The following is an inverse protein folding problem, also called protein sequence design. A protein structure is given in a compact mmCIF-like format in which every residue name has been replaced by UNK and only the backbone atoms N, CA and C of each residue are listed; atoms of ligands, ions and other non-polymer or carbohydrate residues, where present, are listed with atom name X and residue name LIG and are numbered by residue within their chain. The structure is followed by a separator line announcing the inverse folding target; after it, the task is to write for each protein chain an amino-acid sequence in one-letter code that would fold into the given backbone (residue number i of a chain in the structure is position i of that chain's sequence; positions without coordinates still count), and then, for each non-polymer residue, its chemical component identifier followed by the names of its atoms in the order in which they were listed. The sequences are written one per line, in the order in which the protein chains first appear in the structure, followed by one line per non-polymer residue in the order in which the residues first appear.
data_IF_977395907789
#
_entry.id   IF_977395907789
#
_cell.length_a   1.000
_cell.length_b   1.000
_cell.length_c   1.000
_cell.angle_alpha   90.00
_cell.angle_beta   90.00
_cell.angle_gamma   90.00
#
_symmetry.space_group_name_H-M   'P 1'
#
loop_
_entity.id
_entity.type
_entity.pdbx_description
1 polymer ?
#
# COMPACT_ATOMS: atom_id res chain seq x y z
N UNK A 1 -24.36 27.98 -14.30
CA UNK A 1 -23.87 27.69 -13.36
C UNK A 1 -24.27 26.26 -12.73
N UNK A 2 -23.52 25.55 -12.84
CA UNK A 2 -24.27 24.15 -12.22
C UNK A 2 -23.70 24.14 -10.53
N UNK A 3 -24.77 23.72 -9.49
CA UNK A 3 -23.96 23.78 -7.77
C UNK A 3 -22.79 22.73 -8.30
N UNK A 4 -22.18 23.05 -7.27
CA UNK A 4 -21.02 22.02 -6.43
C UNK A 4 -21.73 21.03 -5.96
N UNK A 5 -21.45 19.92 -5.86
CA UNK A 5 -22.01 18.86 -4.94
C UNK A 5 -21.08 19.51 -3.69
N UNK A 6 -21.78 19.75 -3.15
CA UNK A 6 -21.50 19.83 -1.39
C UNK A 6 -21.26 18.61 -0.71
N UNK A 7 -20.01 17.91 -0.45
CA UNK A 7 -19.82 16.77 0.54
C UNK A 7 -21.12 16.95 1.27
N UNK A 8 -21.66 15.84 1.97
CA UNK A 8 -22.34 15.94 3.06
C UNK A 8 -21.33 15.37 4.22
N UNK A 9 -21.68 15.90 4.99
CA UNK A 9 -21.01 15.44 6.04
C UNK A 9 -21.39 13.56 7.05
N UNK A 10 -20.67 12.85 6.42
CA UNK A 10 -21.38 11.37 7.05
C UNK A 10 -20.52 10.54 5.77
N UNK A 11 -20.51 11.30 4.27
CA UNK A 11 -20.20 10.12 3.10
C UNK A 11 -18.52 9.92 3.08
N UNK A 12 -18.25 8.67 4.06
CA UNK A 12 -17.05 8.26 3.57
C UNK A 12 -16.88 7.69 2.70
N UNK A 13 -16.36 8.92 1.68
CA UNK A 13 -15.89 8.48 0.14
C UNK A 13 -14.79 7.68 0.28
N UNK A 14 -14.50 6.22 0.92
CA UNK A 14 -13.44 5.11 0.48
C UNK A 14 -13.47 5.24 -0.67
N UNK A 15 -12.04 5.43 -1.58
CA UNK A 15 -11.83 4.87 -2.91
C UNK A 15 -11.96 3.53 -2.93
N UNK A 16 -12.28 2.91 -4.24
CA UNK A 16 -12.77 1.26 -4.14
C UNK A 16 -11.08 0.54 -3.32
N UNK A 17 -11.51 -0.45 -2.36
CA UNK A 17 -10.45 -1.17 -1.44
C UNK A 17 -9.22 -1.58 -2.42
N UNK A 18 -8.51 -0.97 -2.51
CA UNK A 18 -7.02 -1.15 -2.79
C UNK A 18 -6.32 -2.65 -2.19
N UNK A 19 -6.30 -3.50 -2.95
CA UNK A 19 -6.47 -5.02 -2.29
C UNK A 19 -5.19 -5.34 -3.04
N UNK A 20 -3.92 -5.63 -2.61
CA UNK A 20 -2.58 -6.07 -3.36
C UNK A 20 -2.75 -7.31 -2.98
N UNK A 21 -2.36 -8.15 -3.98
CA UNK A 21 -1.36 -10.00 -3.93
C UNK A 21 -0.16 -10.12 -3.66
N UNK A 22 0.38 -11.02 -3.09
CA UNK A 22 1.54 -10.92 -2.74
C UNK A 22 2.41 -10.73 -4.67
N UNK A 23 2.16 -11.38 -5.15
CA UNK A 23 3.03 -11.13 -6.56
C UNK A 23 2.82 -9.65 -7.00
N UNK A 24 1.92 -8.47 -6.66
CA UNK A 24 1.92 -7.44 -6.72
C UNK A 24 2.74 -7.02 -6.25
N UNK A 25 3.18 -6.99 -4.64
CA UNK A 25 3.96 -6.26 -3.96
C UNK A 25 5.16 -6.81 -4.09
N UNK A 26 5.83 -7.95 -4.51
CA UNK A 26 6.67 -8.26 -5.48
C UNK A 26 7.37 -7.55 -6.97
N UNK A 27 6.30 -7.36 -7.30
CA UNK A 27 6.46 -6.41 -8.57
C UNK A 27 7.06 -4.91 -8.30
N UNK A 28 6.27 -4.61 -7.55
CA UNK A 28 5.94 -3.11 -7.33
C UNK A 28 7.89 -3.03 -6.34
N UNK A 29 8.00 -3.99 -5.83
CA UNK A 29 9.74 -3.71 -5.32
C UNK A 29 10.88 -4.11 -6.76
N UNK A 30 10.44 -4.88 -7.36
CA UNK A 30 11.54 -5.05 -8.98
C UNK A 30 11.37 -3.60 -9.29
N UNK A 31 10.25 -2.98 -9.83
CA UNK A 31 10.30 -1.83 -10.21
C UNK A 31 10.29 -0.27 -9.44
N UNK A 32 10.79 -0.09 -8.60
CA UNK A 32 11.50 0.34 -7.50
C UNK A 32 12.95 0.60 -7.50
N UNK A 33 13.28 -0.98 -7.93
CA UNK A 33 14.93 -1.35 -7.57
C UNK A 33 15.66 -1.06 -8.77
N UNK A 34 14.79 -0.77 -9.69
CA UNK A 34 15.17 -0.92 -11.37
C UNK A 34 14.84 0.68 -11.41
N UNK A 35 14.63 1.71 -10.41
CA UNK A 35 14.80 3.05 -10.75
C UNK A 35 16.01 3.93 -10.23
N UNK A 36 16.51 5.11 -10.55
CA UNK A 36 17.04 5.93 -9.94
C UNK A 36 16.60 6.65 -8.94
N UNK A 37 17.11 7.30 -7.53
CA UNK A 37 15.73 8.00 -6.76
C UNK A 37 15.66 9.29 -7.51
N UNK A 38 16.01 9.73 -8.51
CA UNK A 38 15.91 10.75 -9.42
C UNK A 38 14.99 10.75 -10.40
N UNK A 39 14.30 9.46 -11.03
CA UNK A 39 13.33 9.35 -11.71
C UNK A 39 11.81 9.70 -11.25
N UNK A 40 11.09 10.99 -11.89
CA UNK A 40 10.01 11.36 -11.91
C UNK A 40 8.97 10.00 -11.20
N UNK A 41 9.16 9.21 -11.47
CA UNK A 41 7.92 8.08 -11.19
C UNK A 41 8.23 7.69 -9.78
N UNK A 42 9.76 7.59 -8.78
CA UNK A 42 9.74 7.71 -7.90
C UNK A 42 9.37 8.81 -7.00
N UNK A 43 9.30 10.37 -7.58
CA UNK A 43 9.01 11.53 -6.82
C UNK A 43 7.75 10.86 -7.13
N UNK A 44 6.74 10.73 -7.67
CA UNK A 44 5.53 10.55 -7.67
C UNK A 44 5.43 9.72 -7.05
N UNK A 45 5.58 8.33 -6.92
CA UNK A 45 5.17 6.82 -5.73
C UNK A 45 5.55 8.21 -3.62
N UNK A 46 6.88 8.52 -3.73
CA UNK A 46 6.63 9.17 -2.77
C UNK A 46 5.98 10.21 -2.33
N UNK A 47 5.62 11.04 -3.23
CA UNK A 47 4.65 11.92 -3.34
C UNK A 47 4.88 13.32 -3.16
N UNK A 48 4.61 14.40 -3.60
CA UNK A 48 4.90 15.94 -4.00
C UNK A 48 4.38 16.66 -2.77
N UNK A 49 4.49 16.54 -1.87
CA UNK A 49 4.09 17.50 -0.77
C UNK A 49 5.52 17.72 -0.09
N UNK A 50 5.86 18.82 0.36
CA UNK A 50 6.98 19.29 1.53
C UNK A 50 7.21 18.44 2.42
N UNK A 51 6.36 17.85 3.04
CA UNK A 51 6.17 16.16 4.40
C UNK A 51 6.26 15.10 3.10
N UNK A 52 6.27 14.91 2.16
CA UNK A 52 6.46 13.44 1.54
C UNK A 52 8.02 13.24 2.01
N UNK A 53 8.27 11.58 2.28
CA UNK A 53 9.57 10.65 2.52
C UNK A 53 10.01 10.88 1.20
N UNK A 54 11.59 10.74 1.17
CA UNK A 54 12.24 10.99 0.07
C UNK A 54 11.85 9.38 -0.45
N UNK A 55 12.75 9.23 -2.09
CA UNK A 55 11.99 8.00 -2.47
C UNK A 55 13.01 7.02 -2.04
N UNK A 56 14.33 7.18 -2.04
CA UNK A 56 15.24 6.34 -1.14
C UNK A 56 14.40 5.58 0.02
N UNK A 57 13.37 6.11 0.60
CA UNK A 57 12.34 5.24 1.89
C UNK A 57 11.51 4.63 1.37
N UNK A 58 10.89 5.25 0.09
CA UNK A 58 10.01 4.41 -0.62
C UNK A 58 10.11 2.52 -0.99
N UNK A 59 11.55 2.09 -1.25
CA UNK A 59 12.13 1.11 -1.26
C UNK A 59 12.04 0.56 -0.30
N UNK A 60 12.68 0.89 1.07
CA UNK A 60 12.86 0.30 1.93
C UNK A 60 11.33 -0.38 2.51
N UNK A 61 10.39 0.92 2.57
CA UNK A 61 9.36 0.16 2.88
C UNK A 61 8.59 -1.18 2.20
N UNK A 62 8.52 -0.76 0.67
CA UNK A 62 8.64 -1.86 0.06
C UNK A 62 9.07 -3.21 0.43
N UNK A 63 10.65 -3.43 0.46
CA UNK A 63 11.15 -4.29 1.16
C UNK A 63 10.40 -4.94 2.31
N UNK A 64 10.11 -4.15 3.39
CA UNK A 64 9.76 -4.69 4.31
C UNK A 64 8.24 -5.39 4.27
N UNK A 65 7.53 -4.67 3.59
CA UNK A 65 6.19 -5.38 3.06
C UNK A 65 6.39 -6.75 2.50
N UNK A 66 7.26 -6.93 1.56
CA UNK A 66 7.89 -8.31 0.68
C UNK A 66 8.24 -9.40 1.82
N UNK A 67 8.98 -8.64 2.76
CA UNK A 67 9.26 -10.05 3.94
C UNK A 67 8.66 -10.46 5.13
N UNK A 68 6.88 -8.97 5.19
CA UNK A 68 6.54 -9.27 5.86
C UNK A 68 5.09 -10.67 5.15
N UNK A 69 4.86 -10.57 4.06
CA UNK A 69 4.04 -10.92 2.97
C UNK A 69 4.61 -12.43 2.67
N UNK A 70 5.82 -12.47 2.85
CA UNK A 70 6.28 -13.48 2.19
C UNK A 70 6.40 -14.54 3.29
N UNK A 71 7.21 -13.78 4.49
CA UNK A 71 6.98 -14.44 6.16
C UNK A 71 5.62 -15.24 6.23
N UNK A 72 4.25 -14.76 6.42
CA UNK A 72 3.67 -14.90 6.89
C UNK A 72 2.75 -15.64 5.87
N UNK A 73 3.20 -15.58 4.25
CA UNK A 73 2.34 -16.20 3.31
C UNK A 73 0.89 -15.93 3.58
N UNK A 74 0.90 -14.40 3.73
CA UNK A 74 -0.16 -13.87 3.48
C UNK A 74 -0.37 -13.32 1.74
N UNK A 75 -1.72 -14.38 1.28
CA UNK A 75 -2.21 -14.06 -0.49
C UNK A 75 -2.44 -13.12 -1.03
N UNK A 76 -3.54 -11.70 -0.08
CA UNK A 76 -3.85 -10.77 -0.02
C UNK A 76 -3.56 -10.03 1.02
N UNK A 77 -3.65 -8.54 0.75
CA UNK A 77 -3.62 -7.21 1.33
C UNK A 77 -4.56 -5.94 1.31
N UNK A 78 -5.04 -6.00 2.57
CA UNK A 78 -5.87 -4.77 1.86
C UNK A 78 -5.53 -3.47 3.43
N UNK A 79 -5.39 -2.25 2.49
CA UNK A 79 -5.62 -1.68 3.17
C UNK A 79 -6.49 -1.25 4.18
N UNK A 80 -6.90 -0.10 5.15
CA UNK A 80 -7.64 0.18 5.68
C UNK A 80 -6.70 1.57 5.81
N UNK A 81 -7.19 2.93 6.32
CA UNK A 81 -7.50 3.84 7.44
C UNK A 81 -7.14 3.29 8.57
N UNK A 82 -6.20 4.01 9.04
CA UNK A 82 -5.89 3.22 10.51
C UNK A 82 -6.70 5.03 11.16
N UNK A 83 -7.79 4.14 12.17
CA UNK A 83 -8.73 5.50 12.68
C UNK A 83 -7.95 5.70 13.84
N UNK A 84 -7.07 6.78 14.14
CA UNK A 84 -6.72 7.07 15.74
C UNK A 84 -5.78 8.44 15.47
N UNK A 85 -4.40 8.42 16.42
CA UNK A 85 -3.59 9.51 17.16
C UNK A 85 -2.70 9.76 15.74
N UNK A 86 -2.75 8.64 15.10
CA UNK A 86 -2.21 8.49 13.87
C UNK A 86 -2.61 8.22 12.63
N UNK A 87 -2.39 9.27 11.43
CA UNK A 87 -3.05 9.23 10.54
C UNK A 87 -2.21 7.85 9.43
N UNK A 88 -2.73 6.85 9.17
CA UNK A 88 -1.42 5.63 8.61
C UNK A 88 -2.80 4.70 7.81
N UNK A 89 -1.80 3.56 7.45
CA UNK A 89 -2.80 2.74 7.06
C UNK A 89 -2.80 1.23 7.63
N UNK A 90 -3.70 0.39 8.22
CA UNK A 90 -3.62 -0.73 8.66
C UNK A 90 -3.54 -1.66 7.61
N UNK A 91 -2.51 -2.61 7.48
CA UNK A 91 -2.79 -3.82 6.65
C UNK A 91 -3.46 -4.71 7.10
N UNK A 92 -4.32 -5.48 6.53
CA UNK A 92 -5.12 -6.93 6.70
C UNK A 92 -4.48 -7.93 6.02
N UNK A 93 -4.31 -8.99 6.52
CA UNK A 93 -4.05 -10.07 5.32
C UNK A 93 -4.60 -11.73 5.18
N UNK A 94 -5.26 -11.46 4.19
CA UNK A 94 -5.93 -13.42 3.46
C UNK A 94 -4.59 -13.95 3.74
N UNK A 95 -4.92 -14.94 4.27
CA UNK A 95 -3.91 -16.19 4.55
C UNK A 95 -4.22 -17.41 3.66
N UNK A 96 -2.93 -17.72 3.07
CA UNK A 96 -3.01 -18.91 2.02
C UNK A 96 -3.61 -20.34 2.91
N UNK A 97 -4.32 -21.06 2.90
CA UNK A 97 -5.28 -22.19 3.49
C UNK A 97 -3.94 -23.29 3.36
N UNK A 98 -3.75 -23.79 4.99
CA UNK A 98 -2.77 -24.54 4.52
C UNK A 98 -3.15 -25.71 4.15
N UNK A 99 -2.32 -26.26 3.26
CA UNK A 99 -3.28 -27.82 3.44
C UNK A 99 -3.19 -28.56 4.13
N UNK A 100 -4.00 -29.73 4.29
CA UNK A 100 -4.24 -30.27 5.17
C UNK A 100 -3.23 -31.33 5.63
N UNK A 101 -2.46 -30.94 6.95
CA UNK A 101 -1.48 -32.02 7.56
C UNK A 101 -1.85 -33.30 7.04
N UNK A 102 -1.46 -34.29 5.83
CA UNK A 102 -1.88 -35.57 6.00
C UNK A 102 -0.56 -36.28 7.02
N UNK A 103 -1.48 -36.57 8.08
CA UNK A 103 -0.69 -37.58 8.88
C UNK A 103 0.37 -38.70 8.59
#
# INVERSE_FOLDING_TARGET
KSPSPVAREGEEVFPERGTLTADEVHKALELVLSRPDDDPFMVDVAGHNPGAERPRLVVGKIALLVAVVSHLQIAEIVFLPAVGSCAGLMALGTFVPLAPLTK
#
